data_IF_281352993796
#
_entry.id   IF_281352993796
#
_cell.length_a   1.000
_cell.length_b   1.000
_cell.length_c   1.000
_cell.angle_alpha   90.00
_cell.angle_beta   90.00
_cell.angle_gamma   90.00
#
_symmetry.space_group_name_H-M   'P 1'
#
loop_
_entity.id
_entity.type
_entity.pdbx_description
1 polymer ?
#
# COMPACT_ATOMS: atom_id res chain seq x y z
N UNK A 1 36.72 64.35 0.99
CA UNK A 1 38.32 63.30 1.24
C UNK A 1 37.81 62.39 0.02
N UNK A 2 39.23 62.25 -0.56
CA UNK A 2 39.25 61.44 -1.90
C UNK A 2 38.41 60.27 -1.98
N UNK A 3 37.79 59.84 -3.51
CA UNK A 3 38.45 59.55 -4.52
C UNK A 3 39.39 57.83 -4.15
N UNK A 4 39.08 57.23 -4.99
CA UNK A 4 39.16 56.66 -6.33
C UNK A 4 38.19 55.90 -6.99
N UNK A 5 38.26 56.48 -8.34
CA UNK A 5 37.38 55.62 -9.26
C UNK A 5 37.98 53.95 -9.66
N UNK A 6 37.65 53.47 -10.45
CA UNK A 6 37.62 52.30 -11.68
C UNK A 6 38.64 51.20 -11.69
N UNK A 7 38.17 49.80 -12.23
CA UNK A 7 38.50 49.50 -13.44
C UNK A 7 37.56 48.27 -13.85
N UNK A 8 36.41 48.51 -14.99
CA UNK A 8 36.39 47.63 -15.58
C UNK A 8 37.87 47.08 -16.49
N UNK A 9 37.59 45.59 -16.86
CA UNK A 9 38.31 44.71 -17.68
C UNK A 9 37.42 44.07 -18.07
N UNK A 10 37.55 43.63 -19.11
CA UNK A 10 36.81 42.72 -19.91
C UNK A 10 37.94 41.74 -20.42
N UNK A 11 37.85 40.49 -20.02
CA UNK A 11 38.40 39.47 -21.08
C UNK A 11 37.18 37.92 -21.27
N UNK A 12 36.71 38.24 -23.11
CA UNK A 12 36.00 37.07 -23.36
C UNK A 12 36.92 35.78 -23.33
N UNK A 13 36.47 34.87 -23.09
CA UNK A 13 37.06 33.72 -24.21
C UNK A 13 35.12 32.89 -24.31
N UNK A 14 34.64 33.10 -25.37
CA UNK A 14 34.13 32.30 -26.40
C UNK A 14 34.85 30.81 -26.39
N UNK A 15 34.27 30.21 -25.86
CA UNK A 15 34.40 28.48 -26.79
C UNK A 15 32.97 28.36 -26.78
N UNK A 16 32.81 28.47 -28.12
CA UNK A 16 32.10 27.49 -29.21
C UNK A 16 32.41 25.82 -29.17
N UNK A 17 31.83 24.66 -28.71
CA UNK A 17 31.80 23.87 -28.83
C UNK A 17 30.65 23.16 -29.24
N UNK A 18 30.51 23.02 -30.43
CA UNK A 18 29.02 22.07 -31.41
C UNK A 18 29.61 20.75 -31.40
N UNK A 19 29.20 20.11 -31.00
CA UNK A 19 29.02 18.54 -31.65
C UNK A 19 27.83 17.65 -31.00
N UNK A 20 27.04 17.68 -32.05
CA UNK A 20 26.75 16.45 -32.91
C UNK A 20 25.84 15.51 -32.10
N UNK A 21 24.66 15.43 -32.56
CA UNK A 21 23.75 14.43 -32.26
C UNK A 21 23.85 13.00 -31.48
N UNK A 22 23.01 12.53 -30.70
CA UNK A 22 22.88 10.94 -31.09
C UNK A 22 20.80 11.08 -31.18
N UNK A 23 20.60 11.05 -31.81
CA UNK A 23 19.06 10.58 -32.31
C UNK A 23 19.13 9.01 -31.70
N UNK A 24 19.11 8.42 -30.66
CA UNK A 24 19.05 7.34 -30.09
C UNK A 24 17.25 6.57 -30.04
N UNK A 25 16.50 6.80 -31.26
CA UNK A 25 15.64 5.72 -31.67
C UNK A 25 16.02 4.24 -31.21
N UNK A 26 15.67 3.91 -29.76
CA UNK A 26 15.85 2.87 -29.26
C UNK A 26 14.49 2.68 -28.45
N UNK A 27 13.43 2.22 -29.47
CA UNK A 27 12.00 1.24 -28.40
C UNK A 27 12.82 0.13 -27.62
N UNK A 28 12.86 -0.27 -26.86
CA UNK A 28 12.90 -0.76 -25.33
C UNK A 28 11.65 -1.03 -25.08
N UNK A 29 10.72 -2.05 -25.48
CA UNK A 29 9.97 -3.10 -25.41
C UNK A 29 10.54 -3.78 -23.98
N UNK A 30 10.80 -2.93 -23.19
CA UNK A 30 11.46 -3.65 -21.69
C UNK A 30 10.28 -3.49 -21.03
N UNK A 31 9.53 -4.60 -20.71
CA UNK A 31 8.65 -4.87 -19.66
C UNK A 31 8.83 -4.52 -18.15
N UNK A 32 8.69 -3.42 -17.78
CA UNK A 32 9.10 -3.10 -16.38
C UNK A 32 9.31 -4.30 -15.54
N UNK A 33 10.89 -4.72 -15.37
CA UNK A 33 11.07 -5.91 -14.40
C UNK A 33 10.34 -5.13 -12.87
N UNK A 34 10.24 -3.89 -12.74
CA UNK A 34 9.68 -3.73 -11.28
C UNK A 34 7.92 -3.76 -11.23
N UNK A 35 7.78 -4.03 -9.76
CA UNK A 35 6.15 -4.44 -9.59
C UNK A 35 5.49 -3.46 -10.08
N UNK A 36 4.21 -3.44 -10.39
CA UNK A 36 2.44 -2.59 -10.96
C UNK A 36 2.31 -1.60 -10.42
N UNK A 37 2.60 -1.42 -8.67
CA UNK A 37 2.49 -0.82 -7.75
C UNK A 37 3.50 -0.92 -6.65
N UNK A 38 3.95 0.22 -6.12
CA UNK A 38 4.72 0.30 -4.77
C UNK A 38 4.27 1.52 -4.12
N UNK A 39 4.39 1.25 -2.90
CA UNK A 39 3.69 2.47 -2.13
C UNK A 39 4.57 2.65 -0.55
N UNK A 40 5.01 4.13 -0.38
CA UNK A 40 5.71 3.74 0.87
C UNK A 40 5.12 5.11 1.70
N UNK A 41 4.41 5.88 1.19
CA UNK A 41 3.23 6.70 1.88
C UNK A 41 4.46 8.08 2.41
N UNK A 42 5.33 8.49 1.35
CA UNK A 42 6.28 9.49 1.42
C UNK A 42 5.54 10.63 0.88
N UNK A 43 4.79 10.56 0.17
CA UNK A 43 4.05 11.95 -0.58
C UNK A 43 2.37 11.98 -0.09
N UNK A 44 1.52 12.99 -0.94
CA UNK A 44 0.16 13.15 0.08
C UNK A 44 -0.85 12.04 -0.36
N UNK A 45 -1.67 11.93 0.35
CA UNK A 45 -3.11 10.84 0.32
C UNK A 45 -3.26 10.73 -1.28
N UNK A 46 -2.99 10.84 -2.25
CA UNK A 46 -2.87 10.95 -3.78
C UNK A 46 -4.52 10.10 -3.90
N UNK A 47 -4.72 8.89 -4.49
CA UNK A 47 -6.11 8.04 -4.84
C UNK A 47 -6.44 6.63 -3.39
N UNK A 48 -5.67 7.30 -2.57
CA UNK A 48 -6.03 6.71 -1.54
C UNK A 48 -7.98 7.24 -0.10
N UNK A 49 -8.34 6.29 -0.87
CA UNK A 49 -9.87 6.04 -0.17
C UNK A 49 -9.76 5.57 1.43
N UNK A 50 -9.93 5.92 2.39
CA UNK A 50 -10.03 5.50 3.73
C UNK A 50 -11.92 4.87 4.29
N UNK A 51 -12.01 3.78 4.66
CA UNK A 51 -13.16 3.03 5.09
C UNK A 51 -13.52 2.14 6.30
N UNK A 52 -14.55 1.93 6.70
CA UNK A 52 -14.50 0.72 7.57
C UNK A 52 -15.76 0.34 8.18
N UNK A 53 -16.24 -0.83 8.30
CA UNK A 53 -17.21 -1.71 8.76
C UNK A 53 -16.86 -2.51 10.12
N UNK A 54 -18.36 -2.33 10.44
CA UNK A 54 -18.44 -3.07 11.72
C UNK A 54 -19.81 -4.24 11.82
N UNK A 55 -19.99 -5.40 12.24
CA UNK A 55 -20.63 -6.15 11.92
C UNK A 55 -22.06 -6.08 12.61
N UNK A 56 -23.58 -6.98 11.75
CA UNK A 56 -24.63 -6.09 12.55
C UNK A 56 -25.35 -5.99 13.79
N UNK A 57 -24.13 -5.82 14.99
CA UNK A 57 -24.31 -5.97 16.11
C UNK A 57 -24.11 -4.31 16.71
N UNK A 58 -23.65 -3.44 15.79
CA UNK A 58 -23.99 -2.35 16.20
C UNK A 58 -23.60 -0.93 14.51
N UNK A 59 -24.27 -0.09 15.03
CA UNK A 59 -24.09 0.95 13.75
C UNK A 59 -22.61 1.50 13.38
N UNK A 60 -22.19 1.87 12.42
CA UNK A 60 -21.10 2.24 12.01
C UNK A 60 -20.82 3.61 13.15
N UNK A 61 -22.03 4.33 12.88
CA UNK A 61 -21.70 5.59 13.19
C UNK A 61 -21.49 5.62 15.61
N UNK A 62 -21.31 4.17 15.71
CA UNK A 62 -21.04 3.99 17.14
C UNK A 62 -20.03 3.49 17.21
N UNK A 63 -18.96 3.27 15.92
CA UNK A 63 -17.55 2.85 15.76
C UNK A 63 -16.80 4.13 15.70
N UNK A 64 -15.79 4.35 16.90
CA UNK A 64 -14.48 5.35 16.61
C UNK A 64 -13.68 4.53 15.75
N UNK A 65 -13.55 5.36 14.49
CA UNK A 65 -11.80 4.34 14.10
C UNK A 65 -11.62 5.53 13.24
N UNK A 66 -10.16 5.24 12.73
CA UNK A 66 -9.39 6.77 12.02
C UNK A 66 -7.97 5.63 11.41
N UNK A 67 -8.40 6.59 10.01
CA UNK A 67 -6.77 5.77 9.03
C UNK A 67 -6.57 7.72 8.56
N UNK A 68 -4.99 7.81 8.78
CA UNK A 68 -4.49 8.67 8.25
C UNK A 68 -2.92 8.35 8.10
N UNK A 69 -1.99 9.53 7.52
CA UNK A 69 -0.78 9.38 7.00
C UNK A 69 0.03 9.77 8.50
N UNK A 70 1.27 8.84 8.53
CA UNK A 70 1.92 9.48 9.98
C UNK A 70 3.44 8.98 10.05
N UNK A 71 3.94 9.97 10.92
CA UNK A 71 5.46 9.87 10.87
C UNK A 71 6.09 9.55 12.48
N UNK A 72 5.08 8.67 13.01
CA UNK A 72 5.34 8.21 14.46
C UNK A 72 6.22 6.75 14.38
N UNK A 73 5.60 5.94 13.36
CA UNK A 73 6.31 4.74 12.56
C UNK A 73 6.78 4.71 11.32
N UNK A 74 7.81 4.05 11.09
CA UNK A 74 7.93 4.04 9.55
C UNK A 74 9.23 2.91 9.47
N UNK A 75 8.70 1.72 8.40
CA UNK A 75 9.40 1.10 8.19
C UNK A 75 10.63 1.06 7.01
N UNK A 76 10.16 1.98 5.93
CA UNK A 76 10.97 2.66 5.16
C UNK A 76 10.40 4.54 5.30
N UNK A 77 11.72 5.18 4.24
CA UNK A 77 11.35 6.27 4.75
C UNK A 77 11.27 7.41 6.24
N UNK A 78 9.95 8.19 5.72
CA UNK A 78 10.06 9.24 7.03
C UNK A 78 7.93 8.96 7.19
N UNK A 79 7.42 8.22 6.25
CA UNK A 79 5.85 8.26 7.08
C UNK A 79 5.19 6.63 6.64
N UNK A 80 4.04 6.19 7.34
CA UNK A 80 3.39 5.24 6.82
C UNK A 80 1.68 5.50 7.15
N UNK A 81 1.27 4.27 6.83
CA UNK A 81 -0.12 4.34 7.27
C UNK A 81 -0.93 4.07 8.50
N UNK A 82 -1.03 4.69 9.01
CA UNK A 82 -1.52 4.63 10.40
C UNK A 82 -3.04 4.23 10.38
N UNK A 83 -3.42 3.36 11.03
CA UNK A 83 -4.48 2.77 11.35
C UNK A 83 -5.02 2.35 12.56
N UNK A 84 -5.78 3.30 13.30
CA UNK A 84 -6.73 3.05 14.69
C UNK A 84 -7.81 2.81 14.21
N UNK A 85 -8.23 1.70 15.23
CA UNK A 85 -9.80 1.28 15.35
C UNK A 85 -9.91 1.30 16.80
N UNK A 86 -11.49 1.45 17.21
CA UNK A 86 -12.13 1.58 19.07
C UNK A 86 -11.65 -0.48 19.22
N UNK A 87 -11.74 -0.88 20.67
CA UNK A 87 -11.44 -2.20 20.14
C UNK A 87 -12.95 -2.83 21.41
N UNK A 88 -13.89 -1.28 21.78
CA UNK A 88 -15.02 -1.64 21.99
C UNK A 88 -16.06 -3.17 21.94
N UNK A 89 -16.33 -3.44 20.56
CA UNK A 89 -16.60 -4.29 20.34
C UNK A 89 -15.57 -5.53 19.18
N UNK A 90 -15.99 -6.89 20.30
CA UNK A 90 -15.17 -7.83 19.34
C UNK A 90 -15.30 -8.10 17.90
N UNK A 91 -15.28 -7.04 17.24
CA UNK A 91 -15.70 -6.73 15.75
C UNK A 91 -15.05 -5.64 14.93
N UNK A 92 -15.19 -5.62 13.37
CA UNK A 92 -14.96 -4.58 12.74
C UNK A 92 -13.74 -4.35 12.11
N UNK A 93 -13.86 -3.97 10.90
CA UNK A 93 -12.33 -3.52 10.07
C UNK A 93 -12.23 -2.35 9.59
N UNK A 94 -10.91 -1.74 9.55
CA UNK A 94 -11.00 -0.46 9.26
C UNK A 94 -9.79 -0.61 8.12
N UNK A 95 -9.76 0.15 7.35
CA UNK A 95 -8.93 -0.48 5.96
C UNK A 95 -8.77 1.31 5.07
N UNK A 96 -8.15 1.33 4.11
CA UNK A 96 -7.30 2.08 3.43
C UNK A 96 -7.67 1.28 1.77
N UNK A 97 -8.41 1.94 0.54
CA UNK A 97 -8.24 1.74 -0.43
C UNK A 97 -7.70 2.12 -1.49
N UNK A 98 -6.77 1.70 -2.58
CA UNK A 98 -5.73 2.15 -3.48
C UNK A 98 -6.17 1.36 -5.10
N UNK A 99 -6.55 2.33 -5.90
CA UNK A 99 -6.54 1.51 -7.23
C UNK A 99 -5.43 1.18 -8.05
N UNK A 100 -5.34 -0.19 -8.12
CA UNK A 100 -4.36 -0.64 -9.21
C UNK A 100 -4.32 -0.91 -10.49
N UNK A 101 -3.46 -0.04 -11.55
CA UNK A 101 -3.63 -0.59 -12.73
C UNK A 101 -3.79 -2.13 -13.26
N UNK A 102 -4.62 -2.08 -14.25
CA UNK A 102 -4.38 -3.75 -15.24
C UNK A 102 -4.49 -3.80 -16.21
N UNK A 103 -4.21 -4.65 -16.71
CA UNK A 103 -4.26 -5.18 -18.49
C UNK A 103 -6.18 -5.80 -18.46
N UNK A 104 -6.71 -5.23 -19.10
CA UNK A 104 -8.26 -6.43 -19.59
C UNK A 104 -7.99 -7.70 -20.46
N UNK A 105 -8.46 -8.41 -19.93
CA UNK A 105 -8.71 -9.41 -20.91
C UNK A 105 -7.50 -10.54 -20.68
N UNK A 106 -6.82 -10.61 -19.75
CA UNK A 106 -5.69 -11.67 -19.31
C UNK A 106 -6.32 -12.51 -17.61
N UNK A 107 -5.51 -13.47 -17.69
CA UNK A 107 -5.04 -13.97 -16.56
C UNK A 107 -3.95 -13.55 -15.82
N UNK A 108 -3.76 -13.56 -14.21
CA UNK A 108 -2.11 -13.29 -14.01
C UNK A 108 -2.22 -13.87 -12.60
N UNK A 109 -1.03 -14.11 -12.26
CA UNK A 109 0.01 -14.64 -11.16
C UNK A 109 0.39 -13.03 -10.03
N UNK A 110 -0.04 -12.59 -9.19
CA UNK A 110 0.22 -11.78 -8.69
C UNK A 110 0.04 -11.50 -7.08
N UNK A 111 1.30 -11.29 -6.97
CA UNK A 111 1.70 -11.11 -5.30
C UNK A 111 1.65 -9.73 -4.70
N UNK A 112 1.64 -9.98 -4.00
CA UNK A 112 1.27 -8.85 -2.83
C UNK A 112 1.62 -8.86 -1.45
N UNK A 113 2.41 -8.03 -1.20
CA UNK A 113 3.11 -7.76 -0.01
C UNK A 113 2.89 -6.50 0.68
N UNK A 114 3.19 -6.68 2.43
CA UNK A 114 3.17 -5.19 3.12
C UNK A 114 3.80 -5.39 4.54
N UNK A 115 4.36 -4.56 5.01
CA UNK A 115 4.90 -4.44 6.49
C UNK A 115 3.90 -3.97 6.93
N UNK A 116 3.68 -4.78 8.26
CA UNK A 116 2.72 -4.46 9.12
C UNK A 116 3.46 -4.08 10.98
N UNK A 117 2.90 -2.75 11.25
CA UNK A 117 3.88 -3.05 12.67
C UNK A 117 3.12 -3.24 13.96
N UNK A 118 3.87 -3.80 14.83
CA UNK A 118 3.28 -4.51 16.30
C UNK A 118 3.97 -3.19 17.35
N UNK A 119 3.67 -3.01 18.25
CA UNK A 119 4.18 -2.19 19.28
C UNK A 119 4.74 -3.38 20.39
N UNK A 120 4.18 -4.36 20.11
CA UNK A 120 5.02 -5.50 21.22
C UNK A 120 5.16 -6.88 20.45
N UNK A 121 6.05 -8.12 20.70
CA UNK A 121 5.49 -9.47 20.30
C UNK A 121 3.90 -10.14 21.57
N UNK A 122 3.15 -10.48 21.33
CA UNK A 122 2.18 -10.88 22.10
C UNK A 122 1.73 -12.32 21.66
N UNK A 123 1.38 -13.08 22.94
CA UNK A 123 0.87 -14.54 22.37
C UNK A 123 -0.75 -14.38 22.19
N UNK A 124 -1.52 -13.23 22.71
CA UNK A 124 -2.79 -12.96 23.03
C UNK A 124 -2.72 -11.95 21.27
N UNK A 125 -3.37 -12.69 20.28
CA UNK A 125 -3.95 -11.85 19.25
C UNK A 125 -5.18 -10.98 19.12
N UNK A 126 -4.56 -9.33 19.12
CA UNK A 126 -5.93 -8.34 18.99
C UNK A 126 -6.71 -8.16 18.13
N UNK A 127 -5.48 -7.72 17.34
CA UNK A 127 -6.10 -7.72 15.80
C UNK A 127 -5.58 -8.43 14.80
N UNK A 128 -6.13 -8.64 13.32
CA UNK A 128 -5.74 -9.10 12.24
C UNK A 128 -4.88 -7.98 11.51
N UNK A 129 -3.78 -8.41 10.53
CA UNK A 129 -3.45 -7.76 9.42
C UNK A 129 -4.32 -8.03 8.70
N UNK A 130 -4.88 -7.24 7.08
CA UNK A 130 -5.89 -7.44 6.74
C UNK A 130 -5.15 -6.85 5.22
N UNK A 131 -5.11 -7.48 3.91
CA UNK A 131 -5.08 -7.17 2.87
C UNK A 131 -6.10 -7.54 1.90
N UNK A 132 -6.40 -7.24 0.71
CA UNK A 132 -6.91 -7.77 -0.19
C UNK A 132 -7.06 -7.80 -1.63
N UNK A 133 -6.90 -7.84 -2.93
CA UNK A 133 -6.82 -7.51 -3.92
C UNK A 133 -7.83 -8.01 -4.75
N UNK A 134 -9.00 -7.33 -5.53
CA UNK A 134 -9.94 -8.05 -6.01
C UNK A 134 -10.04 -6.85 -7.17
N UNK A 135 -11.82 -7.22 -8.15
CA UNK A 135 -12.23 -5.92 -9.27
C UNK A 135 -12.65 -5.30 -9.02
N UNK A 136 -13.48 -5.12 -7.74
CA UNK A 136 -14.29 -4.11 -7.08
C UNK A 136 -13.77 -4.05 -5.33
N UNK A 137 -14.01 -2.97 -5.11
CA UNK A 137 -13.57 -2.39 -3.90
C UNK A 137 -14.15 -3.16 -2.44
N UNK A 138 -13.81 -3.42 -1.54
CA UNK A 138 -14.92 -3.75 -0.30
C UNK A 138 -15.68 -2.61 -0.21
N UNK A 139 -16.83 -3.15 0.80
CA UNK A 139 -17.11 -2.45 1.34
C UNK A 139 -18.04 -2.93 2.29
N UNK A 140 -18.06 -4.44 2.98
CA UNK A 140 -18.55 -4.79 4.27
C UNK A 140 -16.95 -5.78 4.66
N UNK A 141 -17.33 -6.00 6.09
CA UNK A 141 -16.34 -6.86 6.74
C UNK A 141 -16.05 -8.57 5.76
N UNK A 142 -17.15 -9.01 5.30
CA UNK A 142 -17.44 -10.49 4.71
C UNK A 142 -16.85 -10.50 3.39
N UNK A 143 -16.70 -8.96 2.97
CA UNK A 143 -15.58 -9.21 1.39
C UNK A 143 -14.11 -9.67 2.12
N UNK A 144 -13.64 -9.32 2.88
CA UNK A 144 -12.70 -9.55 3.24
C UNK A 144 -12.12 -10.93 3.33
N UNK A 145 -10.94 -11.88 3.17
CA UNK A 145 -10.33 -13.54 4.02
C UNK A 145 -11.36 -13.25 5.24
N UNK A 146 -11.59 -14.64 5.69
CA UNK A 146 -11.93 -15.20 6.84
C UNK A 146 -10.37 -15.18 7.82
N UNK A 147 -10.66 -14.94 8.97
CA UNK A 147 -9.60 -15.47 9.99
C UNK A 147 -8.72 -16.37 9.78
N UNK A 148 -7.49 -15.98 9.66
CA UNK A 148 -6.62 -17.16 9.36
C UNK A 148 -6.60 -17.75 7.46
N UNK A 149 -7.26 -17.01 6.51
CA UNK A 149 -6.87 -17.40 5.38
C UNK A 149 -6.04 -16.82 4.48
N UNK A 150 -5.33 -17.06 4.16
CA UNK A 150 -4.51 -16.57 2.66
C UNK A 150 -4.78 -17.72 1.41
N UNK A 151 -4.77 -16.85 0.07
CA UNK A 151 -5.75 -17.30 -1.11
C UNK A 151 -3.99 -17.85 -1.43
N UNK A 152 -2.80 -17.89 -1.84
CA UNK A 152 -1.77 -17.90 -2.45
C UNK A 152 -1.61 -19.61 -2.64
N UNK A 153 -2.36 -20.46 -2.06
CA UNK A 153 -2.98 -21.67 -2.47
C UNK A 153 -3.67 -22.54 -2.67
N UNK A 154 -4.88 -21.59 -2.99
CA UNK A 154 -6.21 -21.78 -3.13
C UNK A 154 -6.84 -21.40 -4.46
N UNK A 155 -5.53 -21.35 -5.40
CA UNK A 155 -5.70 -21.38 -7.00
C UNK A 155 -6.81 -20.62 -7.10
N UNK A 156 -7.50 -20.41 -8.30
CA UNK A 156 -8.31 -19.62 -9.24
C UNK A 156 -9.52 -19.04 -8.23
N UNK A 157 -9.35 -17.73 -7.53
CA UNK A 157 -10.51 -17.32 -6.71
C UNK A 157 -10.78 -15.96 -7.10
N UNK A 158 -12.10 -15.58 -6.93
CA UNK A 158 -12.26 -13.75 -7.82
C UNK A 158 -11.73 -12.50 -6.85
N UNK A 159 -11.14 -13.13 -5.64
CA UNK A 159 -9.97 -12.33 -5.80
C UNK A 159 -8.93 -12.41 -4.74
N UNK A 160 -7.74 -12.01 -4.84
CA UNK A 160 -6.31 -12.79 -3.55
C UNK A 160 -6.45 -11.70 -2.17
N UNK A 161 -6.35 -12.59 -1.15
CA UNK A 161 -6.41 -12.08 0.10
C UNK A 161 -5.21 -12.60 1.69
N UNK A 162 -5.31 -12.09 2.49
CA UNK A 162 -5.00 -12.84 3.54
C UNK A 162 -6.18 -11.80 4.59
N UNK A 163 -6.35 -12.90 6.22
CA UNK A 163 -6.02 -12.15 7.10
C UNK A 163 -5.22 -13.11 7.98
N UNK A 164 -4.33 -12.37 8.85
CA UNK A 164 -3.84 -13.35 9.77
C UNK A 164 -2.80 -12.41 10.91
N UNK A 165 -2.60 -13.13 11.70
CA UNK A 165 -2.54 -12.61 13.14
C UNK A 165 -1.53 -11.23 13.46
N UNK A 166 -1.96 -10.24 13.94
CA UNK A 166 -0.66 -9.67 14.51
C UNK A 166 -0.58 -9.45 15.42
N UNK A 167 0.77 -8.88 16.13
CA UNK A 167 1.19 -9.05 17.41
C UNK A 167 2.39 -10.38 17.41
N UNK A 168 2.79 -11.12 16.23
CA UNK A 168 3.25 -12.53 15.95
C UNK A 168 4.72 -11.38 15.94
N UNK A 169 5.52 -10.47 16.11
CA UNK A 169 6.61 -9.96 16.36
C UNK A 169 6.55 -8.83 16.88
N UNK A 170 7.34 -8.29 17.66
CA UNK A 170 8.28 -6.89 17.87
C UNK A 170 8.28 -5.86 16.37
N UNK A 171 7.82 -4.95 16.64
CA UNK A 171 8.04 -4.04 15.41
C UNK A 171 7.36 -4.16 13.81
N UNK A 172 8.16 -4.27 13.00
CA UNK A 172 7.54 -4.21 11.26
C UNK A 172 7.80 -6.27 11.28
N UNK A 173 6.80 -6.47 10.19
CA UNK A 173 6.53 -7.63 9.77
C UNK A 173 5.91 -7.96 8.35
N UNK A 174 6.70 -8.95 7.67
CA UNK A 174 6.18 -8.63 6.57
C UNK A 174 4.86 -9.85 6.39
N UNK A 175 3.81 -9.20 5.34
CA UNK A 175 2.91 -9.89 5.13
C UNK A 175 2.69 -10.10 3.62
N UNK A 176 2.11 -11.10 2.90
CA UNK A 176 2.06 -11.65 1.84
C UNK A 176 0.72 -12.35 1.36
N UNK A 177 0.43 -12.48 0.06
CA UNK A 177 -0.41 -13.18 -0.40
C UNK A 177 -0.16 -13.65 -1.65
N UNK A 178 -0.25 -14.47 -2.50
CA UNK A 178 -0.24 -14.54 -3.91
C UNK A 178 -1.38 -14.97 -4.20
N UNK A 179 -2.49 -14.29 -5.60
CA UNK A 179 -3.39 -14.27 -6.34
C UNK A 179 -3.34 -15.13 -7.36
N UNK A 180 -3.98 -16.30 -8.12
CA UNK A 180 -4.33 -16.61 -9.32
C UNK A 180 -5.58 -16.29 -9.86
N UNK A 181 -5.55 -15.29 -10.94
CA UNK A 181 -6.68 -14.82 -11.12
C UNK A 181 -7.63 -15.33 -11.97
N UNK A 182 -8.61 -15.74 -12.22
CA UNK A 182 -9.51 -15.94 -13.25
C UNK A 182 -8.89 -14.66 -14.58
N UNK A 183 -9.13 -14.74 -15.89
CA UNK A 183 -9.44 -14.29 -16.52
C UNK A 183 -10.51 -12.77 -16.74
N UNK A 184 -9.59 -11.27 -16.02
CA UNK A 184 -9.77 -10.31 -15.78
C UNK A 184 -11.05 -9.53 -17.18
N UNK A 185 -11.87 -8.83 -16.67
CA UNK A 185 -12.23 -7.84 -17.26
C UNK A 185 -12.91 -6.40 -16.93
N UNK A 186 -11.65 -6.06 -16.09
CA UNK A 186 -11.41 -4.64 -15.85
C UNK A 186 -10.24 -4.36 -15.69
N UNK A 187 -9.86 -3.12 -16.40
CA UNK A 187 -8.79 -2.61 -16.38
C UNK A 187 -7.85 -1.86 -14.80
N UNK A 188 -8.55 -2.19 -13.85
CA UNK A 188 -8.53 -1.29 -12.47
C UNK A 188 -8.82 -2.55 -10.96
N UNK A 189 -8.27 -2.90 -10.54
CA UNK A 189 -7.97 -3.64 -8.83
C UNK A 189 -8.33 -2.67 -8.08
N UNK A 190 -8.41 -3.10 -6.90
CA UNK A 190 -8.62 -2.48 -5.85
C UNK A 190 -7.83 -2.74 -4.47
N UNK A 191 -6.77 -2.54 -4.23
CA UNK A 191 -5.68 -2.84 -3.07
C UNK A 191 -6.44 -2.65 -2.02
N UNK A 192 -6.44 -3.18 -0.92
CA UNK A 192 -7.38 -2.88 0.20
C UNK A 192 -6.30 -3.22 1.61
N UNK A 193 -6.00 -2.43 2.39
CA UNK A 193 -5.09 -3.10 3.32
C UNK A 193 -5.64 -2.26 5.10
N UNK A 194 -5.51 -3.15 6.16
CA UNK A 194 -5.98 -2.98 7.26
C UNK A 194 -5.77 -3.51 8.28
N UNK A 195 -6.83 -3.09 9.42
CA UNK A 195 -6.99 -4.46 10.84
C UNK A 195 -8.04 -4.80 10.78
N UNK A 196 -8.48 -6.22 11.42
CA UNK A 196 -9.38 -6.18 12.18
C UNK A 196 -9.72 -6.29 13.65
N UNK A 197 -10.93 -5.47 14.25
CA UNK A 197 -10.56 -6.08 15.61
C UNK A 197 -10.81 -7.58 15.92
N UNK A 198 -10.60 -8.52 16.88
CA UNK A 198 -10.79 -9.50 17.77
C UNK A 198 -10.91 -9.83 19.15
N UNK A 199 -10.58 -8.66 19.68
CA UNK A 199 -10.66 -8.30 21.24
C UNK A 199 -11.02 -6.69 21.79
N UNK A 200 -11.54 -6.55 22.60
CA UNK A 200 -11.87 -5.74 23.58
C UNK A 200 -10.54 -5.04 24.11
N UNK A 201 -9.52 -4.22 22.82
CA UNK A 201 -8.79 -2.76 23.54
C UNK A 201 -8.28 -2.71 22.01
N UNK A 202 -8.39 -1.44 22.37
CA UNK A 202 -8.09 -0.25 20.77
C UNK A 202 -6.74 -0.36 20.84
N UNK A 203 -6.23 -0.23 19.75
CA UNK A 203 -4.74 -0.42 19.05
C UNK A 203 -4.62 0.45 17.74
N UNK A 204 -3.62 1.21 17.96
CA UNK A 204 -2.61 1.48 16.59
C UNK A 204 -1.79 0.78 16.20
N UNK A 205 -2.04 0.98 14.68
CA UNK A 205 -0.80 -0.05 13.38
C UNK A 205 -0.85 0.71 12.43
N UNK A 206 0.52 0.49 12.21
CA UNK A 206 1.14 1.34 10.92
C UNK A 206 1.66 0.04 9.90
N UNK A 207 0.87 0.46 8.36
CA UNK A 207 1.16 -0.19 7.39
C UNK A 207 2.11 0.40 6.46
N UNK A 208 3.25 -0.44 5.65
CA UNK A 208 4.31 0.50 4.78
C UNK A 208 5.02 -0.21 3.74
N UNK A 209 5.30 -0.10 3.10
CA UNK A 209 6.02 -0.77 2.10
C UNK A 209 5.21 -1.91 1.03
N UNK A 210 4.18 -1.05 0.65
CA UNK A 210 2.96 -1.97 0.05
C UNK A 210 3.94 -2.30 -1.60
N UNK A 211 3.56 -3.71 -1.98
CA UNK A 211 4.20 -3.68 -3.23
C UNK A 211 2.77 -4.80 -3.84
N UNK A 212 2.81 -4.86 -5.03
CA UNK A 212 1.96 -5.62 -6.06
C UNK A 212 2.89 -6.00 -7.52
N UNK A 213 2.95 -7.32 -7.64
CA UNK A 213 3.79 -7.58 -8.70
C UNK A 213 2.68 -8.57 -9.65
N UNK A 214 2.94 -8.42 -10.36
CA UNK A 214 1.63 -9.14 -11.87
C UNK A 214 2.35 -9.42 -12.61
N UNK A 215 2.55 -10.92 -13.14
CA UNK A 215 2.75 -11.89 -14.26
C UNK A 215 1.47 -12.27 -14.75
N UNK A 216 1.83 -12.20 -15.84
CA UNK A 216 0.70 -12.61 -16.81
C UNK A 216 0.80 -14.31 -17.39
N UNK A 217 -0.38 -14.56 -17.86
CA UNK A 217 -0.33 -16.15 -17.13
C UNK A 217 -0.57 -16.94 -19.05
#
# INVERSE_FOLDING_TARGET
MNERAAAVRRRDVLRAGAAAGVIGLAGCAGGSEGPAFEEGFEEDIGDWEFDAAIGPEVDIEDFDWEVSFSREEAASGTQSLRVWNQGDYDDGVTWAVHPVPIESGSSYQIEVSGQFWSESESFNTIRHALMRLGPEPPSTEEEFPQPGLNTTELGETPYGGLRDALWLADGWREYAFEWTTPELSTDTLYLAVGTAVIWEADATHYVDDLSVRVETR
#
